data_IF_635786633458
#
_entry.id   IF_635786633458
#
_cell.length_a   1.000
_cell.length_b   1.000
_cell.length_c   1.000
_cell.angle_alpha   90.00
_cell.angle_beta   90.00
_cell.angle_gamma   90.00
#
_symmetry.space_group_name_H-M   'P 1'
#
loop_
_entity.id
_entity.type
_entity.pdbx_description
1 polymer ?
#
# COMPACT_ATOMS: atom_id res chain seq x y z
N UNK A 1 -23.28 17.22 11.78
CA UNK A 1 -23.86 17.75 10.89
C UNK A 1 -22.75 19.02 11.58
N UNK A 2 -22.12 19.21 9.80
CA UNK A 2 -21.03 20.55 10.29
C UNK A 2 -21.23 21.35 8.71
N UNK A 3 -22.53 22.69 9.44
CA UNK A 3 -23.01 23.88 8.35
C UNK A 3 -22.07 25.01 9.06
N UNK A 4 -21.29 25.16 7.77
CA UNK A 4 -20.69 26.08 7.87
C UNK A 4 -19.10 26.30 6.71
N UNK A 5 -19.28 27.55 5.77
CA UNK A 5 -18.07 27.70 4.90
C UNK A 5 -17.31 28.29 5.58
N UNK A 6 -16.73 27.18 6.99
CA UNK A 6 -15.40 27.51 7.56
C UNK A 6 -14.26 27.09 6.73
N UNK A 7 -12.98 28.20 7.16
CA UNK A 7 -11.88 28.19 6.43
C UNK A 7 -11.31 27.00 7.66
N UNK A 8 -11.59 26.35 7.95
CA UNK A 8 -11.40 24.85 8.50
C UNK A 8 -9.55 24.72 8.18
N UNK A 9 -8.47 25.06 8.95
CA UNK A 9 -7.47 24.86 8.26
C UNK A 9 -7.01 23.54 9.41
N UNK A 10 -7.75 22.88 10.32
CA UNK A 10 -7.29 21.39 10.82
C UNK A 10 -8.86 21.02 11.21
N UNK A 11 -8.67 19.58 11.14
CA UNK A 11 -9.30 18.62 11.71
C UNK A 11 -9.08 17.72 12.84
N UNK A 12 -9.58 17.85 13.70
CA UNK A 12 -9.65 16.96 14.69
C UNK A 12 -10.08 15.64 14.41
N UNK A 13 -9.65 14.48 14.52
CA UNK A 13 -9.98 13.33 13.90
C UNK A 13 -10.24 12.53 15.17
N UNK A 14 -9.73 12.57 16.43
CA UNK A 14 -10.62 11.50 17.33
C UNK A 14 -10.35 12.59 18.83
N UNK A 15 -11.16 12.33 19.90
CA UNK A 15 -10.93 13.30 20.83
C UNK A 15 -9.79 13.53 21.52
N UNK A 16 -8.70 12.00 22.05
CA UNK A 16 -7.66 12.33 22.37
C UNK A 16 -6.87 10.94 21.93
N UNK A 17 -5.86 10.37 22.48
CA UNK A 17 -4.87 9.76 22.33
C UNK A 17 -4.03 8.86 23.76
N UNK A 18 -3.40 7.57 23.71
CA UNK A 18 -2.77 7.10 24.29
C UNK A 18 -1.35 6.89 23.65
N UNK A 19 -0.51 7.08 24.38
CA UNK A 19 0.50 5.92 23.34
C UNK A 19 0.67 4.69 24.15
N UNK A 20 1.21 3.84 23.25
CA UNK A 20 1.35 2.48 22.90
C UNK A 20 2.56 2.14 21.84
N UNK A 21 2.88 0.74 22.67
CA UNK A 21 4.05 0.17 21.82
C UNK A 21 3.95 -0.71 20.90
N UNK A 22 4.06 -1.60 19.87
CA UNK A 22 4.45 -2.47 19.18
C UNK A 22 4.43 -3.79 19.85
N UNK A 23 3.88 -4.93 20.03
CA UNK A 23 4.15 -6.20 20.69
C UNK A 23 4.12 -7.41 19.36
N UNK A 24 2.97 -7.11 18.34
CA UNK A 24 2.75 -8.97 17.34
C UNK A 24 1.79 -8.19 16.90
N UNK A 25 1.07 -8.75 15.86
CA UNK A 25 0.14 -8.45 15.10
C UNK A 25 -0.23 -9.87 15.05
N UNK A 26 -1.68 -10.34 15.65
CA UNK A 26 -2.52 -11.17 16.00
C UNK A 26 -2.82 -11.56 14.31
N UNK A 27 -3.54 -10.95 13.78
CA UNK A 27 -4.01 -10.80 12.40
C UNK A 27 -4.09 -9.63 11.74
N UNK A 28 -4.93 -9.40 10.59
CA UNK A 28 -4.82 -8.73 9.63
C UNK A 28 -5.39 -7.15 10.29
N UNK A 29 -5.99 -7.59 11.61
CA UNK A 29 -6.95 -6.06 11.73
C UNK A 29 -6.80 -5.98 13.24
N UNK A 30 -5.66 -6.64 14.10
CA UNK A 30 -5.55 -7.08 15.33
C UNK A 30 -3.99 -6.52 15.42
N UNK A 31 -3.91 -5.91 16.82
CA UNK A 31 -2.52 -5.54 17.39
C UNK A 31 -2.69 -5.54 18.98
N UNK A 32 -1.30 -6.82 19.42
CA UNK A 32 -1.21 -6.32 20.48
C UNK A 32 -0.05 -5.51 21.03
N UNK A 33 -0.36 -4.61 21.95
CA UNK A 33 0.15 -3.29 22.10
C UNK A 33 0.59 -3.44 23.44
N UNK A 34 1.96 -2.61 23.89
CA UNK A 34 1.88 -2.63 25.29
C UNK A 34 2.10 -0.97 25.33
N UNK A 35 1.26 -0.30 26.53
CA UNK A 35 1.27 0.71 27.00
C UNK A 35 2.08 1.67 27.87
N UNK A 36 2.64 2.37 27.89
CA UNK A 36 3.68 3.31 28.71
C UNK A 36 3.58 2.71 30.42
N UNK A 37 2.33 2.16 31.21
CA UNK A 37 2.03 1.78 32.64
C UNK A 37 2.41 0.34 32.53
N UNK A 38 2.94 -0.35 31.25
CA UNK A 38 3.52 -1.72 31.09
C UNK A 38 2.37 -2.80 30.67
N UNK A 39 0.96 -2.18 30.58
CA UNK A 39 -0.18 -2.84 30.53
C UNK A 39 -0.50 -3.35 29.10
N UNK A 40 -0.68 -4.57 28.69
CA UNK A 40 -1.17 -5.26 27.26
C UNK A 40 -2.03 -5.53 27.06
N UNK A 41 -2.22 -5.00 25.89
CA UNK A 41 -3.80 -4.25 25.60
C UNK A 41 -3.92 -5.18 24.09
N UNK A 42 -5.03 -5.24 23.36
CA UNK A 42 -5.25 -5.63 21.98
C UNK A 42 -6.51 -4.30 21.53
N UNK A 43 -5.53 -3.86 20.48
CA UNK A 43 -6.38 -2.53 19.51
C UNK A 43 -6.56 -3.04 18.16
N UNK A 44 -7.87 -2.82 17.69
CA UNK A 44 -8.62 -2.81 16.40
C UNK A 44 -7.31 -1.64 15.73
N UNK A 45 -6.91 -1.81 14.41
CA UNK A 45 -6.27 -1.05 13.53
C UNK A 45 -7.10 -1.80 11.98
N UNK A 46 -8.10 -0.65 11.72
CA UNK A 46 -8.44 -0.50 10.28
C UNK A 46 -7.64 0.00 9.19
N UNK A 47 -6.61 -1.03 9.14
CA UNK A 47 -5.53 -0.72 7.90
C UNK A 47 -5.43 -2.13 7.56
N UNK A 48 -5.62 -2.88 6.18
CA UNK A 48 -5.47 -4.21 6.11
C UNK A 48 -4.04 -4.10 5.46
N UNK A 49 -3.38 -3.17 5.30
CA UNK A 49 -2.00 -3.49 4.59
C UNK A 49 -1.16 -4.12 5.22
N UNK A 50 0.13 -4.25 5.05
CA UNK A 50 1.59 -5.01 5.64
C UNK A 50 1.85 -4.25 6.59
N UNK A 51 2.25 -2.90 6.21
CA UNK A 51 2.81 -2.11 7.74
C UNK A 51 3.73 -2.51 7.97
N UNK A 52 4.84 -2.99 7.32
CA UNK A 52 5.76 -3.67 8.21
C UNK A 52 6.87 -2.60 8.29
N UNK A 53 6.62 -1.22 7.91
CA UNK A 53 7.87 -0.31 8.37
C UNK A 53 7.33 -0.08 9.71
N UNK A 54 6.20 0.00 10.33
CA UNK A 54 5.77 0.19 11.57
C UNK A 54 5.68 -1.20 12.18
N UNK A 55 5.39 -2.05 12.12
CA UNK A 55 5.67 -3.92 13.24
C UNK A 55 7.00 -4.18 13.62
N UNK A 56 7.84 -3.14 14.16
CA UNK A 56 8.90 -3.86 14.39
C UNK A 56 8.39 -3.18 16.69
N UNK A 57 9.10 -4.39 16.67
CA UNK A 57 9.00 -4.34 18.68
C UNK A 57 9.30 -3.26 18.95
N UNK A 58 8.28 -2.79 20.08
CA UNK A 58 8.66 -1.24 20.45
C UNK A 58 8.48 -0.13 19.99
N UNK A 59 8.32 -0.53 18.57
CA UNK A 59 7.33 1.39 17.41
C UNK A 59 6.16 1.52 18.23
N UNK A 60 6.12 2.76 17.95
CA UNK A 60 4.78 3.69 18.98
C UNK A 60 3.71 3.68 18.05
N UNK A 61 2.19 3.64 18.81
CA UNK A 61 1.16 3.59 18.34
C UNK A 61 0.68 4.09 19.07
N UNK A 62 -0.84 5.01 18.43
CA UNK A 62 -1.46 5.93 19.55
C UNK A 62 -2.73 5.31 19.37
N UNK A 63 -3.27 5.15 20.44
CA UNK A 63 -4.58 4.56 20.23
C UNK A 63 -5.77 5.49 21.01
N UNK A 64 -6.83 5.45 20.58
CA UNK A 64 -7.82 6.01 21.33
C UNK A 64 -9.10 4.69 21.68
N UNK A 65 -9.99 5.11 22.58
CA UNK A 65 -10.98 4.12 22.87
C UNK A 65 -12.10 3.93 21.88
N UNK A 66 -12.49 2.46 21.45
CA UNK A 66 -13.19 1.91 20.52
C UNK A 66 -14.68 2.65 21.24
N UNK A 67 -15.39 3.77 19.76
CA UNK A 67 -16.80 3.87 20.65
C UNK A 67 -17.87 2.43 20.66
N UNK A 68 -17.81 1.21 20.21
CA UNK A 68 -18.77 0.15 19.88
C UNK A 68 -18.20 -0.77 19.05
N UNK A 69 -17.65 -1.54 19.48
CA UNK A 69 -16.57 -2.65 18.87
C UNK A 69 -16.04 -3.99 20.13
N UNK A 70 -15.81 -4.84 19.10
CA UNK A 70 -15.69 -6.14 20.03
C UNK A 70 -13.91 -5.24 21.02
N UNK A 71 -13.11 -4.53 20.17
CA UNK A 71 -11.93 -4.39 20.93
C UNK A 71 -12.11 -3.25 21.68
N UNK A 72 -11.84 -2.68 22.83
CA UNK A 72 -11.88 -1.78 23.82
C UNK A 72 -10.84 -0.33 23.32
N UNK A 73 -10.00 -1.00 22.64
CA UNK A 73 -8.97 0.58 21.93
C UNK A 73 -8.84 0.10 20.53
N UNK A 74 -8.26 0.94 19.80
CA UNK A 74 -8.12 1.70 18.30
C UNK A 74 -7.12 2.02 18.20
N UNK A 75 -6.33 1.18 17.26
CA UNK A 75 -4.47 1.55 16.87
C UNK A 75 -5.12 2.77 15.80
N UNK A 76 -5.25 4.51 15.77
CA UNK A 76 -5.61 5.47 14.60
C UNK A 76 -4.66 5.60 14.27
N UNK A 77 -3.39 6.02 14.97
CA UNK A 77 -2.11 6.39 14.12
C UNK A 77 -0.80 5.92 14.43
N UNK A 78 0.28 6.14 13.94
CA UNK A 78 1.69 6.12 14.50
C UNK A 78 2.73 7.09 14.22
N UNK A 79 4.22 6.74 14.85
CA UNK A 79 4.98 7.56 14.17
C UNK A 79 6.20 7.21 13.36
N UNK A 80 6.16 7.81 12.20
CA UNK A 80 7.68 7.22 11.45
C UNK A 80 8.28 8.57 10.57
N UNK A 81 9.48 8.44 9.99
CA UNK A 81 10.15 9.35 9.51
C UNK A 81 9.51 11.07 9.82
N UNK A 82 9.69 11.50 10.84
CA UNK A 82 9.76 12.59 11.34
C UNK A 82 7.88 13.16 10.97
N UNK A 83 7.15 12.02 10.75
CA UNK A 83 5.73 11.99 10.54
C UNK A 83 4.34 11.74 11.55
N UNK A 84 3.46 12.02 11.62
CA UNK A 84 2.56 11.18 12.10
C UNK A 84 1.79 10.63 10.96
N UNK A 85 1.09 9.26 10.49
CA UNK A 85 0.50 8.56 10.04
C UNK A 85 -0.39 8.15 10.09
N UNK A 86 -1.82 8.18 9.57
CA UNK A 86 -3.08 8.16 9.95
C UNK A 86 -3.38 6.28 9.24
N UNK A 87 -3.19 5.39 10.50
CA UNK A 87 -3.71 3.94 9.92
C UNK A 87 -5.16 4.01 9.95
N UNK A 88 -5.91 4.76 10.25
CA UNK A 88 -7.66 4.44 10.16
C UNK A 88 -8.01 4.46 8.48
N UNK A 89 -8.02 3.87 8.11
CA UNK A 89 -8.70 4.27 6.38
C UNK A 89 -9.69 4.25 6.14
N UNK A 90 -10.88 3.71 7.06
CA UNK A 90 -12.40 4.28 7.17
C UNK A 90 -11.97 5.99 7.10
N UNK A 91 -11.53 6.77 8.23
CA UNK A 91 -12.12 8.33 7.59
C UNK A 91 -11.48 8.50 6.29
N UNK A 92 -10.45 8.01 5.58
CA UNK A 92 -10.08 9.17 4.33
C UNK A 92 -11.58 9.29 3.34
N UNK A 93 -12.23 8.29 3.83
CA UNK A 93 -13.76 8.75 2.50
C UNK A 93 -14.06 9.75 3.12
N UNK A 94 -14.32 9.42 4.47
CA UNK A 94 -15.40 11.16 5.29
C UNK A 94 -14.29 11.60 4.89
N UNK A 95 -13.23 12.31 4.76
CA UNK A 95 -11.84 13.44 4.95
C UNK A 95 -12.49 13.90 3.33
N UNK A 96 -12.35 13.06 2.62
CA UNK A 96 -12.48 13.73 0.89
C UNK A 96 -14.15 13.63 0.10
N UNK A 97 -14.50 13.29 1.30
CA UNK A 97 -16.37 13.81 0.66
C UNK A 97 -16.18 14.89 1.70
N UNK A 98 -15.82 15.67 2.85
CA UNK A 98 -15.86 16.68 3.13
C UNK A 98 -14.79 18.06 2.54
N UNK A 99 -13.98 17.63 1.89
CA UNK A 99 -13.12 18.32 1.29
C UNK A 99 -13.69 18.45 -0.41
N UNK A 100 -14.68 17.63 -0.95
CA UNK A 100 -15.48 17.74 -2.02
C UNK A 100 -16.75 18.44 -1.69
N UNK A 101 -17.17 18.36 -0.66
CA UNK A 101 -18.45 19.53 -0.03
C UNK A 101 -17.77 20.38 -0.02
N UNK A 102 -16.47 20.74 0.06
CA UNK A 102 -15.79 22.27 0.51
C UNK A 102 -15.25 22.86 -0.90
N UNK A 103 -15.27 22.60 -1.37
CA UNK A 103 -14.53 22.82 -3.24
C UNK A 103 -12.89 22.90 -2.98
N UNK A 104 -12.03 21.76 -1.78
CA UNK A 104 -10.58 21.49 -1.81
C UNK A 104 -10.36 20.76 -3.16
N UNK A 105 -10.95 20.29 -3.80
CA UNK A 105 -10.44 19.49 -4.82
C UNK A 105 -11.59 19.91 -6.27
N UNK A 106 -10.80 21.32 -6.41
CA UNK A 106 -10.92 21.63 -7.87
C UNK A 106 -11.05 21.01 -8.81
N UNK A 107 -10.26 20.11 -9.27
CA UNK A 107 -9.93 19.07 -10.24
C UNK A 107 -11.48 18.14 -10.83
N UNK A 108 -12.34 18.43 -9.65
CA UNK A 108 -13.97 17.59 -10.32
C UNK A 108 -14.59 18.92 -11.04
N UNK A 109 -14.14 19.91 -10.69
CA UNK A 109 -15.03 21.34 -11.08
C UNK A 109 -16.47 21.39 -10.22
N UNK A 110 -17.68 21.93 -10.88
CA UNK A 110 -18.92 22.19 -10.03
C UNK A 110 -19.85 20.65 -9.85
N UNK A 111 -19.29 19.74 -8.32
CA UNK A 111 -20.08 18.61 -7.86
C UNK A 111 -21.27 19.12 -7.50
N UNK A 112 -22.64 19.11 -8.04
CA UNK A 112 -23.49 19.24 -7.56
C UNK A 112 -24.24 18.13 -6.17
N UNK A 113 -24.01 16.71 -7.01
CA UNK A 113 -24.41 15.46 -5.72
C UNK A 113 -23.16 14.30 -5.98
N UNK A 114 -22.93 14.30 -4.46
CA UNK A 114 -21.77 13.12 -3.96
C UNK A 114 -22.69 11.96 -3.66
N UNK A 115 -22.26 11.12 -4.24
CA UNK A 115 -22.93 9.28 -3.67
C UNK A 115 -22.21 8.64 -3.24
N UNK A 116 -21.98 8.26 -2.28
CA UNK A 116 -21.18 7.42 -1.57
C UNK A 116 -21.51 5.74 -1.84
N UNK A 117 -20.42 5.14 -1.86
CA UNK A 117 -20.35 3.28 -2.52
C UNK A 117 -21.11 2.92 -3.16
N UNK A 118 -21.31 3.86 -4.68
CA UNK A 118 -22.51 3.43 -5.55
C UNK A 118 -21.55 2.44 -6.20
N UNK A 119 -22.40 1.39 -6.29
CA UNK A 119 -21.77 0.08 -7.54
C UNK A 119 -22.24 0.76 -9.35
N UNK A 120 -21.68 -0.17 -9.85
CA UNK A 120 -21.58 0.54 -10.96
C UNK A 120 -20.93 -0.90 -11.72
N UNK A 121 -21.51 -1.85 -12.68
CA UNK A 121 -21.36 -2.84 -13.06
C UNK A 121 -20.76 -4.11 -12.11
N UNK A 122 -19.89 -4.49 -11.83
CA UNK A 122 -19.66 -5.57 -10.88
C UNK A 122 -18.62 -4.82 -9.95
N UNK A 123 -17.80 -3.42 -9.23
CA UNK A 123 -17.50 -2.77 -8.59
C UNK A 123 -18.47 -2.06 -8.11
N UNK A 124 -17.99 -1.71 -6.71
CA UNK A 124 -18.34 -0.84 -5.91
C UNK A 124 -17.18 0.27 -5.89
N UNK A 125 -17.15 2.02 -6.04
CA UNK A 125 -16.81 2.32 -6.28
C UNK A 125 -16.90 3.87 -4.99
N UNK A 126 -15.63 4.34 -4.21
CA UNK A 126 -15.79 5.21 -3.33
C UNK A 126 -16.79 6.40 -3.06
N UNK A 127 -16.87 6.64 -4.78
CA UNK A 127 -17.51 7.99 -4.76
C UNK A 127 -18.01 7.71 -6.15
N UNK A 128 -19.40 8.32 -6.47
CA UNK A 128 -19.87 9.01 -7.84
C UNK A 128 -20.33 10.50 -7.58
N UNK A 129 -19.75 11.34 -8.36
CA UNK A 129 -19.92 12.43 -8.26
C UNK A 129 -20.86 13.08 -9.48
N UNK A 130 -21.68 14.06 -9.44
CA UNK A 130 -22.71 14.25 -10.62
C UNK A 130 -22.34 15.67 -10.97
N UNK A 131 -22.42 15.73 -11.98
CA UNK A 131 -21.59 17.28 -12.28
C UNK A 131 -22.64 18.23 -13.36
N UNK A 132 -22.38 19.56 -13.02
CA UNK A 132 -23.43 20.15 -14.09
C UNK A 132 -23.11 20.25 -14.88
N UNK A 133 -23.77 20.14 -16.15
CA UNK A 133 -23.09 19.90 -17.98
C UNK A 133 -21.73 19.55 -18.17
N UNK A 134 -21.04 18.42 -17.55
CA UNK A 134 -20.23 17.45 -17.84
C UNK A 134 -20.57 15.44 -17.56
N UNK A 135 -19.59 14.75 -17.28
CA UNK A 135 -19.92 13.51 -17.30
C UNK A 135 -19.61 13.62 -15.63
N UNK A 136 -20.25 12.37 -15.12
CA UNK A 136 -19.81 11.71 -13.96
C UNK A 136 -18.80 11.40 -13.48
N UNK A 137 -18.32 11.32 -12.24
CA UNK A 137 -16.88 11.13 -12.11
C UNK A 137 -16.87 9.82 -11.05
N UNK A 138 -16.53 9.06 -11.51
CA UNK A 138 -16.30 7.78 -10.52
C UNK A 138 -15.38 7.97 -9.99
N UNK A 139 -15.05 7.81 -8.80
CA UNK A 139 -13.65 7.99 -7.59
C UNK A 139 -13.39 7.12 -7.17
N UNK A 140 -12.67 6.32 -7.06
CA UNK A 140 -12.00 5.30 -5.94
C UNK A 140 -10.39 5.95 -5.32
N UNK A 141 -10.80 5.51 -3.97
CA UNK A 141 -9.76 6.54 -2.89
C UNK A 141 -8.74 5.21 -2.50
N UNK A 142 -7.45 5.29 -2.69
CA UNK A 142 -6.38 5.14 -2.26
C UNK A 142 -5.60 5.28 -1.05
N UNK A 143 -5.57 4.72 -0.11
CA UNK A 143 -4.79 4.85 1.00
C UNK A 143 -3.43 4.45 1.22
N UNK A 144 -2.37 5.43 0.86
CA UNK A 144 -1.18 5.33 0.87
C UNK A 144 -0.29 5.96 2.05
N UNK A 145 0.15 4.57 2.73
CA UNK A 145 1.23 4.94 4.61
C UNK A 145 2.63 4.93 3.95
N UNK A 146 2.91 4.05 3.10
CA UNK A 146 4.48 3.40 2.25
C UNK A 146 5.32 5.11 2.13
N UNK A 147 5.89 5.84 2.57
CA UNK A 147 7.07 6.57 1.77
C UNK A 147 8.01 6.47 2.31
N UNK A 148 9.29 6.24 1.43
CA UNK A 148 10.70 6.28 1.59
C UNK A 148 11.35 7.18 1.02
N UNK A 149 12.15 8.15 1.88
CA UNK A 149 12.81 9.26 1.14
C UNK A 149 12.06 10.60 -0.05
N UNK A 150 10.75 10.29 0.69
CA UNK A 150 9.85 11.45 0.01
C UNK A 150 9.07 10.74 -1.43
N UNK A 151 9.38 9.54 -1.26
CA UNK A 151 9.00 8.28 -2.61
C UNK A 151 7.65 7.93 -1.86
N UNK A 152 6.64 8.36 -2.33
CA UNK A 152 5.30 7.59 -1.66
C UNK A 152 4.69 6.60 -2.67
N UNK A 153 4.60 5.35 -2.12
CA UNK A 153 4.57 4.08 -3.10
C UNK A 153 3.31 3.17 -2.36
N UNK A 154 2.49 2.66 -3.63
CA UNK A 154 1.24 2.49 -3.38
C UNK A 154 1.24 1.12 -4.36
N UNK A 155 0.42 -0.43 -4.01
CA UNK A 155 0.56 -1.02 -2.87
C UNK A 155 1.08 -1.21 -2.23
N UNK A 156 1.15 -1.69 -0.79
CA UNK A 156 1.95 -2.17 0.77
C UNK A 156 1.49 -3.40 0.33
N UNK A 157 0.61 -3.78 0.22
CA UNK A 157 0.20 -5.52 -0.08
C UNK A 157 -0.50 -5.69 -1.40
N UNK A 158 0.27 -7.14 -2.65
CA UNK A 158 -0.78 -7.52 -3.34
C UNK A 158 -2.19 -7.11 -3.23
N UNK A 159 -2.73 -6.48 -4.22
CA UNK A 159 -3.86 -6.19 -4.26
C UNK A 159 -4.90 -6.83 -5.55
N UNK A 160 -5.48 -8.05 -5.92
CA UNK A 160 -5.82 -8.21 -7.00
C UNK A 160 -7.30 -7.30 -7.10
N UNK A 161 -7.91 -7.21 -6.18
CA UNK A 161 -9.05 -6.14 -6.17
C UNK A 161 -8.92 -5.16 -6.87
N UNK A 162 -8.01 -4.25 -6.46
CA UNK A 162 -7.41 -2.77 -6.63
C UNK A 162 -6.85 -2.88 -8.29
N UNK A 163 -6.18 -3.64 -8.60
CA UNK A 163 -5.86 -4.14 -10.04
C UNK A 163 -7.22 -4.08 -10.93
N UNK A 164 -8.08 -4.86 -10.57
CA UNK A 164 -9.58 -5.09 -10.94
C UNK A 164 -10.28 -3.70 -11.34
N UNK A 165 -10.26 -2.98 -10.40
CA UNK A 165 -10.73 -1.57 -10.07
C UNK A 165 -10.63 -1.08 -11.24
N UNK A 166 -9.20 -0.69 -11.45
CA UNK A 166 -8.43 0.06 -12.69
C UNK A 166 -8.75 -0.55 -13.96
N UNK A 167 -9.06 -1.96 -13.76
CA UNK A 167 -9.64 -2.30 -15.26
C UNK A 167 -10.65 -2.16 -15.55
N UNK A 168 -11.50 -2.03 -14.79
CA UNK A 168 -12.86 -1.95 -15.02
C UNK A 168 -13.34 -0.32 -14.84
N UNK A 169 -12.79 0.91 -14.55
CA UNK A 169 -12.96 1.80 -14.45
C UNK A 169 -12.14 2.74 -16.20
N UNK A 170 -10.84 1.61 -16.49
CA UNK A 170 -10.80 1.83 -18.13
C UNK A 170 -11.99 1.53 -19.33
N UNK A 171 -12.77 0.61 -18.46
CA UNK A 171 -13.80 0.05 -19.63
C UNK A 171 -15.08 1.37 -19.20
N UNK A 172 -15.53 1.59 -17.73
CA UNK A 172 -16.53 2.54 -17.46
C UNK A 172 -15.75 3.94 -18.43
N UNK A 173 -14.86 4.83 -18.20
CA UNK A 173 -14.43 5.75 -18.89
C UNK A 173 -14.84 5.74 -20.50
N UNK A 174 -14.12 4.37 -20.80
CA UNK A 174 -15.35 4.50 -22.65
C UNK A 174 -16.66 4.61 -22.74
N UNK A 175 -17.53 4.31 -21.54
CA UNK A 175 -18.59 4.18 -21.33
C UNK A 175 -19.50 5.47 -21.10
N UNK A 176 -19.30 6.71 -21.00
CA UNK A 176 -19.09 7.97 -20.82
C UNK A 176 -18.95 8.48 -19.29
N UNK A 177 -18.48 7.59 -18.73
CA UNK A 177 -17.56 8.05 -17.20
C UNK A 177 -16.15 9.29 -16.95
N UNK A 178 -15.87 9.76 -16.40
CA UNK A 178 -14.73 10.43 -15.76
C UNK A 178 -14.35 9.61 -14.82
N UNK A 179 -13.68 9.02 -15.13
CA UNK A 179 -12.77 7.84 -14.31
C UNK A 179 -11.27 8.38 -13.02
N UNK A 180 -11.62 8.37 -12.04
CA UNK A 180 -10.14 8.98 -10.77
C UNK A 180 -9.84 7.83 -10.10
N UNK A 181 -8.89 7.68 -10.05
CA UNK A 181 -8.07 7.13 -8.48
C UNK A 181 -7.26 8.09 -7.49
N UNK A 182 -7.44 8.76 -6.62
CA UNK A 182 -7.23 9.26 -5.44
C UNK A 182 -6.02 8.62 -4.67
N UNK A 183 -4.32 8.44 -4.89
CA UNK A 183 -3.99 8.26 -3.72
C UNK A 183 -3.61 8.93 -2.27
N UNK A 184 -4.15 8.69 -1.20
CA UNK A 184 -4.53 9.87 0.12
C UNK A 184 -3.08 9.42 0.69
N UNK A 185 -2.03 9.83 0.86
CA UNK A 185 -0.63 9.51 0.98
C UNK A 185 -0.88 10.31 2.54
N UNK A 186 -0.80 9.57 3.65
CA UNK A 186 -0.74 9.69 5.50
C UNK A 186 0.62 10.43 5.37
N UNK A 187 1.47 10.94 4.57
CA UNK A 187 2.57 11.06 5.25
C UNK A 187 3.39 12.70 4.32
N UNK A 188 3.84 13.89 5.28
CA UNK A 188 3.93 15.01 5.16
C UNK A 188 5.44 15.41 4.19
N UNK A 189 6.09 14.17 4.03
CA UNK A 189 7.76 14.47 3.71
C UNK A 189 7.25 13.86 1.82
N UNK A 190 5.99 13.11 1.71
CA UNK A 190 5.74 12.77 0.09
C UNK A 190 6.18 14.24 -0.87
N UNK A 191 7.06 13.38 -1.51
CA UNK A 191 7.14 14.38 -2.84
C UNK A 191 7.32 14.08 -4.19
N UNK A 192 6.70 12.77 -4.35
CA UNK A 192 6.52 12.06 -5.05
C UNK A 192 5.71 10.86 -5.37
N UNK A 193 4.69 9.94 -6.08
CA UNK A 193 4.17 9.39 -6.16
C UNK A 193 4.34 8.04 -7.32
N UNK A 194 4.83 7.29 -6.80
CA UNK A 194 4.19 6.06 -7.53
C UNK A 194 3.91 4.56 -7.68
N UNK A 195 3.22 3.78 -8.72
CA UNK A 195 3.06 2.24 -8.33
C UNK A 195 4.40 1.71 -7.65
N UNK A 196 4.27 0.86 -6.63
CA UNK A 196 5.06 -0.09 -6.09
C UNK A 196 5.20 -1.68 -6.78
N UNK A 197 5.87 -1.49 -7.59
CA UNK A 197 6.10 -3.39 -8.26
C UNK A 197 7.34 -4.20 -7.95
N UNK A 198 7.46 -3.09 -6.71
CA UNK A 198 8.14 -4.47 -5.78
C UNK A 198 6.91 -5.49 -5.23
N UNK A 199 5.96 -4.98 -4.83
CA UNK A 199 4.86 -5.38 -3.81
C UNK A 199 4.06 -6.16 -4.81
N UNK A 200 3.17 -5.25 -5.78
CA UNK A 200 2.38 -5.80 -6.88
C UNK A 200 3.19 -5.18 -8.14
N UNK A 201 3.89 -5.97 -9.06
CA UNK A 201 3.99 -6.01 -10.51
C UNK A 201 2.84 -5.74 -11.25
N UNK A 202 1.99 -6.58 -11.10
CA UNK A 202 0.38 -6.68 -11.82
C UNK A 202 -0.58 -5.40 -11.74
N UNK A 203 -0.39 -5.21 -11.04
CA UNK A 203 -0.75 -3.27 -10.03
C UNK A 203 -0.39 -2.61 -11.19
N UNK A 204 1.30 -2.28 -10.60
CA UNK A 204 1.94 -1.67 -11.10
C UNK A 204 1.94 -1.37 -12.80
N UNK A 205 1.55 -2.52 -13.30
CA UNK A 205 1.40 -2.51 -15.08
C UNK A 205 0.45 -2.56 -15.32
N UNK A 206 -0.58 -2.65 -14.68
CA UNK A 206 -2.36 -1.56 -14.73
C UNK A 206 -2.39 -0.18 -14.73
N UNK A 207 -1.31 -0.22 -13.83
CA UNK A 207 -1.48 1.58 -13.72
C UNK A 207 -0.68 2.22 -14.83
N UNK A 208 0.21 1.71 -15.05
CA UNK A 208 1.57 2.36 -16.40
C UNK A 208 0.46 1.83 -17.70
N UNK A 209 -0.25 1.25 -17.96
CA UNK A 209 -1.29 0.71 -19.01
C UNK A 209 -2.57 1.76 -18.91
N UNK A 210 -2.64 2.14 -17.74
CA UNK A 210 -4.44 2.57 -18.30
C UNK A 210 -4.15 3.66 -18.71
N UNK A 211 -4.72 4.44 -19.47
CA UNK A 211 -5.27 5.29 -20.85
C UNK A 211 -6.15 6.71 -20.56
N UNK A 212 -7.27 6.17 -19.80
CA UNK A 212 -8.37 6.91 -19.31
C UNK A 212 -9.12 6.67 -18.08
N UNK A 213 -7.76 6.24 -17.23
CA UNK A 213 -7.94 6.27 -15.71
C UNK A 213 -7.34 7.76 -15.46
N UNK A 214 -7.86 9.00 -14.47
CA UNK A 214 -6.61 9.98 -14.19
C UNK A 214 -6.20 9.65 -12.46
N UNK A 215 -4.84 10.01 -12.56
CA UNK A 215 -4.85 9.65 -11.23
C UNK A 215 -4.17 10.82 -10.16
N UNK A 216 -4.78 10.81 -9.47
CA UNK A 216 -4.37 11.91 -8.34
C UNK A 216 -3.79 11.38 -6.87
N UNK A 217 -2.60 12.17 -6.73
CA UNK A 217 -1.80 12.17 -5.23
C UNK A 217 -2.27 13.26 -4.38
N UNK A 218 -2.24 13.01 -3.27
CA UNK A 218 -2.37 13.90 -2.58
C UNK A 218 -1.63 13.75 -1.22
N UNK A 219 -0.55 14.51 -0.74
CA UNK A 219 -0.22 14.56 0.93
C UNK A 219 -1.23 15.18 1.75
N UNK A 220 -1.16 14.45 3.06
CA UNK A 220 -1.99 14.72 4.12
C UNK A 220 -0.88 14.80 5.17
N UNK A 221 -1.28 15.72 6.05
CA UNK A 221 -0.06 16.12 7.26
C UNK A 221 -0.85 16.19 8.48
N UNK A 222 -0.17 15.31 9.51
CA UNK A 222 -0.91 15.29 10.81
C UNK A 222 0.30 16.32 11.57
N UNK A 223 -0.58 16.93 12.43
CA UNK A 223 1.05 17.63 13.07
C UNK A 223 0.80 17.08 14.44
N UNK A 224 -0.28 16.31 14.94
CA UNK A 224 -0.02 15.03 16.53
C UNK A 224 -1.04 14.23 15.64
N UNK A 225 -1.08 13.08 16.69
CA UNK A 225 -1.41 11.70 16.20
C UNK A 225 -2.96 11.83 15.62
N UNK A 226 -4.23 12.53 16.42
CA UNK A 226 -5.10 12.38 15.93
C UNK A 226 -5.94 13.89 15.42
N UNK A 227 -4.63 14.85 14.89
CA UNK A 227 -5.35 16.26 14.00
C UNK A 227 -4.75 15.93 12.54
N UNK A 228 -5.69 16.69 11.59
CA UNK A 228 -5.19 16.73 10.53
C UNK A 228 -5.45 18.38 10.20
N UNK A 229 -4.00 18.26 9.59
CA UNK A 229 -3.64 19.99 8.92
C UNK A 229 -4.33 19.75 7.17
N UNK A 230 -5.61 20.86 7.11
CA UNK A 230 -5.66 20.58 6.05
C UNK A 230 -5.26 22.10 4.85
N UNK A 231 -4.30 23.04 5.63
CA UNK A 231 -3.98 24.10 5.12
C UNK A 231 -2.42 23.66 4.64
N UNK A 232 -2.17 22.69 4.73
CA UNK A 232 -1.02 22.35 3.97
C UNK A 232 -1.26 20.64 2.88
N UNK A 233 -2.74 20.98 2.89
CA UNK A 233 -2.70 19.50 2.06
C UNK A 233 -2.68 19.88 0.64
N UNK A 234 -1.79 19.03 -0.37
CA UNK A 234 -0.98 19.22 -1.10
C UNK A 234 -1.15 18.25 -2.62
N UNK A 235 -1.16 18.38 -3.35
CA UNK A 235 -1.19 17.76 -4.85
C UNK A 235 0.52 16.74 -4.71
N UNK A 236 0.93 15.64 -5.40
CA UNK A 236 1.94 15.15 -5.14
C UNK A 236 2.43 14.57 -6.26
N UNK A 237 3.33 14.76 -7.07
CA UNK A 237 3.48 14.65 -8.74
C UNK A 237 3.52 13.01 -8.79
N UNK A 238 2.98 12.34 -9.77
CA UNK A 238 3.21 11.17 -10.24
C UNK A 238 4.76 10.94 -10.93
N UNK A 239 5.30 10.30 -10.77
CA UNK A 239 6.64 9.81 -11.53
C UNK A 239 6.09 8.64 -12.59
N UNK A 240 5.33 9.33 -13.73
CA UNK A 240 5.05 7.91 -15.16
C UNK A 240 6.09 8.10 -15.40
N UNK A 241 7.48 8.17 -15.91
CA UNK A 241 8.64 7.87 -16.28
C UNK A 241 9.06 6.93 -15.55
N UNK A 242 9.58 6.83 -14.79
CA UNK A 242 10.21 6.15 -13.46
C UNK A 242 9.62 4.64 -13.74
N UNK A 243 8.29 5.05 -12.76
CA UNK A 243 7.25 4.34 -13.39
C UNK A 243 7.24 3.11 -14.53
N UNK A 244 6.76 3.12 -15.38
CA UNK A 244 7.05 2.79 -17.01
C UNK A 244 8.19 2.08 -16.58
N UNK A 245 9.49 2.50 -16.53
CA UNK A 245 10.25 1.95 -16.29
C UNK A 245 10.83 0.75 -15.79
N UNK A 246 10.01 1.13 -14.08
CA UNK A 246 10.31 -0.26 -13.19
C UNK A 246 9.23 -1.16 -13.64
N UNK A 247 8.06 -0.97 -14.00
CA UNK A 247 6.97 -1.77 -14.88
C UNK A 247 7.11 -3.02 -15.55
N UNK A 248 8.53 -3.23 -15.79
CA UNK A 248 9.25 -4.15 -17.11
C UNK A 248 9.03 -5.54 -16.20
N UNK A 249 8.54 -6.27 -16.91
CA UNK A 249 9.09 -7.80 -16.00
C UNK A 249 10.56 -8.17 -16.50
N UNK A 250 11.46 -7.33 -15.88
CA UNK A 250 12.97 -7.34 -15.89
C UNK A 250 13.90 -6.77 -14.77
N UNK A 251 15.08 -7.32 -13.81
CA UNK A 251 15.95 -6.78 -13.46
C UNK A 251 16.67 -7.76 -12.54
N UNK A 252 17.09 -7.59 -11.05
CA UNK A 252 17.45 -8.53 -10.09
C UNK A 252 16.65 -9.23 -8.94
N UNK A 253 16.80 -10.28 -8.65
CA UNK A 253 16.20 -11.12 -7.57
C UNK A 253 16.88 -11.83 -6.48
N UNK A 254 16.19 -12.09 -5.38
CA UNK A 254 16.96 -12.54 -4.77
C UNK A 254 16.14 -13.94 -4.28
N UNK A 255 16.61 -15.36 -4.18
CA UNK A 255 15.73 -15.90 -3.90
C UNK A 255 16.51 -16.82 -2.81
N UNK A 256 15.50 -16.92 -1.60
CA UNK A 256 15.92 -17.41 -0.37
C UNK A 256 15.69 -19.34 0.00
N UNK A 257 16.41 -19.79 0.29
CA UNK A 257 16.76 -21.43 0.55
C UNK A 257 16.79 -21.29 1.95
N UNK A 258 16.22 -22.72 2.41
CA UNK A 258 16.64 -23.00 3.63
C UNK A 258 17.34 -24.40 3.68
N UNK A 259 18.31 -25.10 4.11
CA UNK A 259 18.95 -26.18 4.04
C UNK A 259 18.78 -26.49 5.47
N UNK A 260 17.60 -27.81 5.62
CA UNK A 260 17.87 -28.62 7.25
C UNK A 260 18.69 -29.62 7.31
N UNK A 261 19.75 -30.00 6.46
CA UNK A 261 20.34 -31.03 6.36
C UNK A 261 21.95 -30.80 5.68
N UNK A 262 23.21 -31.08 6.21
CA UNK A 262 24.07 -30.80 5.75
C UNK A 262 24.43 -31.69 4.36
N UNK A 263 24.97 -31.63 2.79
CA UNK A 263 25.11 -32.29 2.28
C UNK A 263 26.02 -31.28 1.87
N UNK A 264 27.06 -32.70 0.58
CA UNK A 264 28.02 -32.26 -0.28
C UNK A 264 27.49 -32.14 -1.83
N UNK A 265 27.95 -31.36 -2.76
CA UNK A 265 27.11 -31.19 -4.57
C UNK A 265 28.04 -30.80 -5.06
N UNK A 266 28.21 -31.10 -6.25
CA UNK A 266 29.42 -30.80 -7.10
C UNK A 266 28.21 -29.74 -8.14
N UNK A 267 28.56 -28.64 -8.32
CA UNK A 267 27.97 -27.70 -8.91
C UNK A 267 28.59 -27.31 -10.26
N UNK A 268 28.42 -27.76 -10.96
CA UNK A 268 29.51 -27.63 -12.60
C UNK A 268 30.63 -27.70 -12.58
N UNK A 269 31.08 -26.28 -12.81
CA UNK A 269 32.39 -25.99 -12.86
C UNK A 269 33.26 -25.21 -11.54
N UNK A 270 31.75 -25.43 -10.47
CA UNK A 270 32.64 -24.91 -9.38
C UNK A 270 32.91 -26.33 -8.33
N UNK A 271 33.32 -26.88 -9.26
CA UNK A 271 33.42 -28.40 -8.26
C UNK A 271 32.76 -28.80 -7.17
N UNK A 272 32.97 -30.02 -6.17
CA UNK A 272 32.24 -30.51 -4.90
C UNK A 272 32.39 -28.92 -3.92
N UNK A 273 30.95 -28.75 -3.49
CA UNK A 273 30.95 -27.80 -2.46
C UNK A 273 30.27 -28.23 -1.20
N UNK A 274 30.42 -27.81 -0.19
CA UNK A 274 29.74 -28.43 1.26
C UNK A 274 28.78 -27.06 1.74
N UNK A 275 27.61 -27.80 1.92
CA UNK A 275 26.53 -26.87 2.09
C UNK A 275 25.92 -27.08 3.82
N UNK A 276 25.93 -26.36 4.70
CA UNK A 276 25.77 -26.87 6.04
C UNK A 276 24.59 -26.42 6.12
N UNK A 277 23.93 -26.63 7.13
CA UNK A 277 22.41 -26.24 7.85
C UNK A 277 22.56 -25.01 7.58
N UNK A 278 21.05 -24.30 7.32
CA UNK A 278 21.12 -22.44 7.72
C UNK A 278 20.43 -22.04 6.47
N UNK A 279 20.75 -20.56 6.31
CA UNK A 279 20.36 -19.93 4.97
C UNK A 279 20.78 -19.50 3.62
N UNK A 280 20.59 -19.76 2.75
CA UNK A 280 21.27 -19.35 1.49
C UNK A 280 20.51 -18.15 0.31
N UNK A 281 21.44 -17.55 0.48
CA UNK A 281 20.46 -16.71 -0.56
C UNK A 281 21.17 -16.58 -2.49
N UNK A 282 20.36 -17.16 -3.29
CA UNK A 282 21.09 -16.50 -4.41
C UNK A 282 20.16 -15.47 -5.34
N UNK A 283 21.68 -14.56 -5.70
CA UNK A 283 21.22 -13.64 -6.31
C UNK A 283 21.57 -13.63 -8.06
N UNK A 284 20.52 -13.27 -8.40
CA UNK A 284 19.87 -13.59 -9.99
C UNK A 284 19.42 -12.25 -11.06
N UNK A 285 19.87 -12.19 -12.22
CA UNK A 285 19.01 -11.07 -13.25
C UNK A 285 18.12 -11.85 -13.89
N UNK A 286 17.24 -11.09 -14.81
CA UNK A 286 16.56 -11.78 -16.01
C UNK A 286 16.16 -10.53 -16.55
N UNK A 287 16.53 -9.93 -17.86
CA UNK A 287 15.78 -9.12 -18.82
C UNK A 287 15.18 -9.12 -19.41
N UNK A 288 14.56 -10.12 -19.86
CA UNK A 288 13.76 -10.53 -20.60
C UNK A 288 12.49 -10.92 -19.92
N UNK A 289 12.12 -11.46 -18.94
CA UNK A 289 10.96 -11.60 -18.20
C UNK A 289 11.73 -12.23 -16.68
N UNK A 290 11.34 -11.72 -15.62
CA UNK A 290 11.41 -12.07 -14.11
C UNK A 290 10.63 -13.47 -13.61
N UNK A 291 9.61 -13.35 -14.23
CA UNK A 291 8.61 -14.35 -13.76
C UNK A 291 8.47 -15.52 -14.62
N UNK A 292 8.92 -15.67 -15.69
CA UNK A 292 9.71 -16.78 -16.36
C UNK A 292 10.70 -17.04 -15.77
N UNK A 293 11.74 -16.33 -15.36
CA UNK A 293 13.21 -17.26 -14.77
C UNK A 293 13.15 -17.39 -13.16
N UNK A 294 12.24 -16.74 -12.56
CA UNK A 294 11.47 -17.44 -11.03
C UNK A 294 10.89 -18.36 -11.20
N UNK A 295 10.19 -18.77 -12.12
CA UNK A 295 8.73 -20.10 -12.30
C UNK A 295 9.92 -21.10 -12.59
N UNK A 296 10.87 -20.95 -13.50
CA UNK A 296 11.78 -21.93 -13.76
C UNK A 296 12.76 -22.26 -12.49
N UNK A 297 12.95 -21.27 -12.26
CA UNK A 297 13.86 -21.77 -10.80
C UNK A 297 12.68 -22.75 -9.73
N UNK A 298 11.75 -22.37 -9.69
CA UNK A 298 11.26 -23.23 -8.58
C UNK A 298 10.56 -24.43 -8.88
N UNK A 299 10.93 -24.24 -10.51
CA UNK A 299 10.43 -25.74 -11.28
C UNK A 299 11.18 -27.18 -10.50
N UNK A 300 10.65 -28.35 -9.36
CA UNK A 300 11.75 -29.21 -9.52
C UNK A 300 12.41 -30.04 -10.61
N UNK A 301 11.82 -30.61 -11.57
CA UNK A 301 12.25 -31.14 -13.04
C UNK A 301 12.40 -29.76 -14.53
N UNK A 302 13.85 -29.47 -14.30
CA UNK A 302 14.25 -29.09 -15.05
C UNK A 302 15.72 -28.72 -15.59
N UNK A 303 15.69 -28.44 -16.85
CA UNK A 303 17.44 -28.84 -17.51
C UNK A 303 18.19 -28.20 -16.74
N UNK A 304 19.27 -28.51 -16.06
CA UNK A 304 20.31 -27.44 -15.53
C UNK A 304 21.07 -26.28 -16.75
N UNK A 305 21.28 -25.31 -16.11
CA UNK A 305 21.62 -24.25 -16.76
C UNK A 305 22.36 -23.09 -16.15
N UNK A 306 22.08 -23.31 -14.27
CA UNK A 306 22.93 -22.11 -13.57
C UNK A 306 23.13 -23.10 -12.52
N UNK A 307 24.28 -22.66 -11.99
CA UNK A 307 24.77 -23.00 -10.46
C UNK A 307 23.42 -23.49 -9.46
N UNK A 308 22.50 -22.18 -9.32
CA UNK A 308 21.50 -22.98 -8.73
C UNK A 308 20.47 -23.77 -9.11
N UNK A 309 21.05 -24.47 -10.10
CA UNK A 309 19.84 -25.51 -10.54
C UNK A 309 20.14 -26.81 -10.01
N UNK A 310 21.44 -27.08 -10.11
CA UNK A 310 21.96 -28.22 -9.01
C UNK A 310 21.89 -28.32 -7.12
N UNK A 311 21.58 -27.16 -6.57
CA UNK A 311 20.86 -27.24 -5.70
C UNK A 311 18.96 -26.90 -5.56
N UNK A 312 19.00 -26.24 -5.91
CA UNK A 312 17.31 -25.62 -5.67
C UNK A 312 16.58 -26.74 -6.17
N UNK A 313 16.46 -27.92 -6.90
CA UNK A 313 15.79 -28.73 -7.26
C UNK A 313 15.46 -29.65 -6.67
N UNK A 314 16.57 -30.35 -5.59
CA UNK A 314 17.16 -31.72 -4.95
C UNK A 314 17.40 -31.66 -3.13
N UNK A 315 17.91 -30.68 -3.05
CA UNK A 315 18.98 -30.48 -2.18
C UNK A 315 18.32 -29.51 -0.68
N UNK A 316 17.27 -28.16 -1.12
CA UNK A 316 16.65 -27.05 -0.59
C UNK A 316 16.00 -26.89 -0.76
N UNK A 317 14.99 -25.92 0.53
CA UNK A 317 13.69 -25.59 0.41
C UNK A 317 13.74 -24.02 0.41
N UNK A 318 13.02 -23.50 -0.98
CA UNK A 318 12.67 -22.34 -1.39
C UNK A 318 12.24 -21.96 -0.08
N UNK A 319 12.09 -20.93 0.63
CA UNK A 319 11.43 -19.91 1.77
C UNK A 319 10.86 -18.90 0.73
N UNK A 320 11.97 -17.57 0.41
CA UNK A 320 10.98 -16.38 -0.40
C UNK A 320 11.74 -16.25 -1.22
N UNK A 321 10.89 -15.52 -2.36
CA UNK A 321 11.47 -14.75 -3.67
C UNK A 321 11.44 -13.44 -3.37
N UNK A 322 12.35 -12.19 -3.35
CA UNK A 322 12.63 -11.00 -3.46
C UNK A 322 12.55 -10.39 -4.87
#
# INVERSE_FOLDING_TARGET
MYNGSMNMKTIKLYPGFEDAYFVERENRFVLSLRKSNGESIRAYAANPGRMEEFLVPGHPFFITRGNNGKYFYRAVSTYYQDSYILLDTIKINSLVELMLKNNRLDVFGDVERIRREKTVNRSRFDFLLERKGAKPVLLEIKSCSLCHNGVAMFPDAPTKRGRRHLEEMETLALQGYDTYTLYWINHSSARVFMPNGHTDMAYSAAFCKSKHVRFLAYSATMPDPVTLDLSVFREVPIDYKTSRTLCQDKGSYLMVFFNDKPFKKTIGSLGERDFQTGYYVYVGSAMQSLEKRIKRHLRKTKKVRWHLDFISSQCMKTDKVY
#
